data_IF_297278678775
#
_entry.id   IF_297278678775
#
_cell.length_a   1.000
_cell.length_b   1.000
_cell.length_c   1.000
_cell.angle_alpha   90.00
_cell.angle_beta   90.00
_cell.angle_gamma   90.00
#
_symmetry.space_group_name_H-M   'P 1'
#
loop_
_entity.id
_entity.type
_entity.pdbx_description
1 polymer ?
#
# COMPACT_ATOMS: atom_id res chain seq x y z
N UNK A 1 10.03 -13.38 1.77
CA UNK A 1 9.80 -12.54 0.70
C UNK A 1 8.93 -12.89 -0.39
N UNK A 2 8.05 -12.01 -0.73
CA UNK A 2 7.08 -11.34 -1.76
C UNK A 2 7.57 -11.67 -2.99
N UNK A 3 7.29 -12.75 -3.96
CA UNK A 3 7.56 -12.64 -4.97
C UNK A 3 6.40 -12.44 -6.28
N UNK A 4 6.47 -12.03 -7.35
CA UNK A 4 6.07 -11.49 -8.61
C UNK A 4 4.66 -12.27 -8.59
N UNK A 5 5.03 -13.43 -8.93
CA UNK A 5 3.90 -14.54 -8.79
C UNK A 5 2.82 -14.38 -7.88
N UNK A 6 3.41 -14.24 -6.65
CA UNK A 6 2.37 -13.88 -5.37
C UNK A 6 1.84 -12.60 -5.65
N UNK A 7 2.11 -11.34 -6.17
CA UNK A 7 1.73 -10.41 -6.19
C UNK A 7 0.26 -10.44 -7.84
N UNK A 8 1.23 -11.34 -8.28
CA UNK A 8 -0.41 -11.41 -9.65
C UNK A 8 -1.67 -12.42 -9.33
N UNK A 9 -1.08 -13.70 -8.45
CA UNK A 9 -1.65 -14.85 -8.56
C UNK A 9 -2.97 -14.71 -7.21
N UNK A 10 -1.94 -14.20 -5.78
CA UNK A 10 -3.07 -14.28 -4.63
C UNK A 10 -3.24 -12.90 -4.18
N UNK A 11 -2.47 -12.07 -4.45
CA UNK A 11 -2.56 -10.93 -4.12
C UNK A 11 -3.48 -9.87 -5.26
N UNK A 12 -3.21 -10.47 -6.33
CA UNK A 12 -4.57 -10.23 -7.51
C UNK A 12 -3.98 -8.18 -7.98
N UNK A 13 -2.53 -8.03 -8.24
CA UNK A 13 -2.07 -6.39 -7.88
C UNK A 13 -2.14 -6.74 -9.42
N UNK A 14 -2.12 -5.32 -10.22
CA UNK A 14 -1.63 -5.09 -11.80
C UNK A 14 -1.12 -3.95 -12.02
N UNK A 15 -0.86 -3.27 -10.56
CA UNK A 15 -0.32 -1.76 -10.79
C UNK A 15 0.85 -1.55 -11.72
N UNK A 16 1.86 -2.68 -10.60
CA UNK A 16 3.16 -2.52 -10.74
C UNK A 16 4.02 -3.51 -11.63
N UNK A 17 4.61 -2.75 -12.67
CA UNK A 17 5.60 -3.50 -13.29
C UNK A 17 6.52 -4.25 -12.75
N UNK A 18 6.90 -5.45 -13.31
CA UNK A 18 8.05 -6.36 -13.21
C UNK A 18 9.42 -5.90 -12.96
N UNK A 19 9.40 -5.11 -13.90
CA UNK A 19 11.04 -4.33 -13.06
C UNK A 19 11.26 -3.73 -12.33
N UNK A 20 9.83 -3.05 -11.81
CA UNK A 20 9.68 -2.30 -11.08
C UNK A 20 9.77 -2.97 -9.26
N UNK A 21 8.85 -3.80 -9.66
CA UNK A 21 8.46 -5.07 -8.64
C UNK A 21 9.29 -5.12 -7.70
N UNK A 22 10.64 -5.48 -7.56
CA UNK A 22 11.80 -5.73 -7.05
C UNK A 22 12.11 -4.34 -5.81
N UNK A 23 12.02 -3.39 -6.28
CA UNK A 23 12.91 -2.50 -5.85
C UNK A 23 11.17 -1.98 -4.62
N UNK A 24 10.49 -2.40 -5.28
CA UNK A 24 9.06 -1.26 -4.35
C UNK A 24 8.60 -2.41 -3.52
N UNK A 25 8.69 -3.99 -3.67
CA UNK A 25 8.68 -4.69 -2.42
C UNK A 25 9.81 -5.37 -1.57
N UNK A 26 10.85 -4.14 -1.61
CA UNK A 26 11.94 -4.52 -1.05
C UNK A 26 11.50 -3.09 -0.05
N UNK A 27 11.56 -2.05 -0.43
CA UNK A 27 10.87 -0.73 0.34
C UNK A 27 9.58 -1.02 1.31
N UNK A 28 8.68 -1.55 0.53
CA UNK A 28 7.43 -1.87 1.62
C UNK A 28 7.83 -2.75 2.93
N UNK A 29 8.84 -4.16 2.36
CA UNK A 29 9.08 -4.84 3.22
C UNK A 29 9.82 -4.35 4.33
N UNK A 30 11.06 -3.21 4.19
CA UNK A 30 11.69 -2.39 4.90
C UNK A 30 10.78 -1.56 6.19
N UNK A 31 9.37 -0.95 5.41
CA UNK A 31 8.77 0.16 5.91
C UNK A 31 7.78 -1.01 7.44
N UNK A 32 7.31 -2.57 6.76
CA UNK A 32 6.53 -3.28 7.56
C UNK A 32 7.65 -4.35 8.56
N UNK A 33 8.71 -4.12 8.02
CA UNK A 33 9.87 -4.17 9.37
C UNK A 33 10.25 -3.44 10.60
N UNK A 34 9.92 -2.57 10.13
CA UNK A 34 10.11 -0.83 11.14
C UNK A 34 8.52 -1.14 11.78
N UNK A 35 7.36 -1.23 11.10
CA UNK A 35 6.58 -1.67 12.34
C UNK A 35 6.81 -2.73 13.09
N UNK A 36 6.72 -3.69 12.67
CA UNK A 36 7.00 -4.92 13.67
C UNK A 36 8.18 -4.65 14.74
N UNK A 37 8.61 -3.44 14.60
CA UNK A 37 10.06 -2.87 15.52
C UNK A 37 9.38 -2.30 16.92
N UNK A 38 8.70 -1.69 16.27
CA UNK A 38 7.57 -0.19 17.04
C UNK A 38 6.06 -0.60 17.88
N UNK A 39 5.47 -1.41 16.81
CA UNK A 39 3.94 -2.20 17.39
C UNK A 39 3.96 -3.36 17.66
N UNK A 40 3.15 -3.56 17.92
CA UNK A 40 2.69 -5.26 18.48
C UNK A 40 2.17 -5.56 16.69
N UNK A 41 2.36 -6.06 15.94
CA UNK A 41 2.26 -6.54 14.32
C UNK A 41 1.23 -8.11 14.29
N UNK A 42 0.27 -8.88 14.31
CA UNK A 42 -0.37 -9.59 14.32
C UNK A 42 -0.87 -10.44 13.14
N UNK A 43 -1.02 -11.43 12.09
CA UNK A 43 -0.86 -11.85 11.22
C UNK A 43 -1.84 -12.65 11.31
N UNK A 44 -3.71 -12.30 10.92
CA UNK A 44 -4.59 -13.35 10.90
C UNK A 44 -4.38 -14.82 9.99
N UNK A 45 -3.86 -14.31 9.07
CA UNK A 45 -3.63 -15.51 7.76
C UNK A 45 -2.10 -15.71 7.36
N UNK A 46 -1.62 -17.07 7.33
CA UNK A 46 -0.59 -17.15 6.87
C UNK A 46 0.20 -16.06 5.62
N UNK A 47 -0.41 -15.67 4.31
CA UNK A 47 -0.41 -15.02 3.48
C UNK A 47 -0.88 -13.39 4.16
N UNK A 48 -1.47 -12.74 4.96
CA UNK A 48 -1.49 -11.61 5.75
C UNK A 48 -0.05 -10.70 5.19
N UNK A 49 0.72 -11.04 6.03
CA UNK A 49 1.95 -10.56 5.87
C UNK A 49 2.29 -9.74 3.77
N UNK A 50 2.49 -10.91 3.60
CA UNK A 50 2.67 -11.47 1.59
C UNK A 50 1.43 -10.22 1.40
N UNK A 51 0.22 -9.93 1.60
CA UNK A 51 -0.89 -9.15 1.08
C UNK A 51 -0.17 -7.83 1.92
N UNK A 52 -0.20 -7.49 3.27
CA UNK A 52 0.15 -6.08 3.64
C UNK A 52 1.29 -5.18 2.74
N UNK A 53 2.28 -6.52 2.39
CA UNK A 53 3.73 -5.88 1.86
C UNK A 53 3.04 -4.94 0.55
N UNK A 54 2.34 -6.55 -0.45
CA UNK A 54 2.13 -5.84 -1.96
C UNK A 54 0.90 -4.38 -2.03
N UNK A 55 0.28 -4.14 -0.71
CA UNK A 55 -0.96 -3.59 -0.84
C UNK A 55 -0.02 -1.82 -0.54
N UNK A 56 1.14 -2.43 0.42
CA UNK A 56 2.30 -1.14 0.37
C UNK A 56 3.19 -0.62 -0.43
N UNK A 57 3.50 -1.51 -1.07
CA UNK A 57 4.37 -1.74 -2.64
C UNK A 57 3.22 -0.82 -3.60
N UNK A 58 2.01 -1.33 -3.63
CA UNK A 58 1.17 -0.76 -4.58
C UNK A 58 1.00 1.34 -4.52
N UNK A 59 0.97 1.22 -2.85
CA UNK A 59 0.73 2.57 -2.61
C UNK A 59 2.35 3.56 -2.65
N UNK A 60 3.55 3.05 -2.84
CA UNK A 60 4.58 3.40 -2.90
C UNK A 60 4.72 3.53 -4.82
N UNK A 61 4.65 3.02 -5.35
CA UNK A 61 4.45 2.78 -6.38
C UNK A 61 3.52 4.36 -7.00
N UNK A 62 2.31 4.32 -6.28
CA UNK A 62 1.35 5.60 -6.84
C UNK A 62 1.83 6.70 -6.50
N UNK A 63 3.42 6.95 -5.20
CA UNK A 63 3.51 7.92 -4.81
C UNK A 63 5.05 8.46 -5.87
N UNK A 64 5.54 7.41 -6.21
CA UNK A 64 6.72 7.17 -6.74
C UNK A 64 5.99 7.78 -8.64
N UNK A 65 4.81 7.75 -8.92
CA UNK A 65 4.06 8.10 -10.13
C UNK A 65 3.67 9.73 -9.96
N UNK A 66 2.89 10.01 -8.84
CA UNK A 66 2.68 11.29 -8.92
C UNK A 66 3.65 12.60 -8.67
N UNK A 67 5.21 11.66 -7.67
CA UNK A 67 6.16 12.72 -7.96
C UNK A 67 7.14 12.54 -9.04
N UNK A 68 6.69 11.59 -10.20
CA UNK A 68 7.76 12.08 -11.26
C UNK A 68 6.36 12.75 -12.58
N UNK A 69 5.13 12.66 -12.05
CA UNK A 69 4.18 13.88 -12.97
C UNK A 69 3.45 12.79 -13.94
N UNK A 70 3.79 11.54 -13.90
CA UNK A 70 2.88 10.36 -14.90
C UNK A 70 1.73 10.22 -13.78
N UNK A 71 1.22 10.56 -12.60
CA UNK A 71 0.51 10.06 -11.51
C UNK A 71 -0.25 11.49 -12.07
N UNK A 72 -1.67 10.87 -12.43
CA UNK A 72 -2.64 11.60 -12.49
C UNK A 72 -3.53 11.35 -11.55
N UNK A 73 -4.84 12.42 -11.13
CA UNK A 73 -5.34 11.91 -9.97
C UNK A 73 -6.11 10.32 -9.80
N UNK A 74 -5.46 9.91 -8.61
CA UNK A 74 -5.39 8.38 -8.80
C UNK A 74 -6.58 7.87 -8.95
N UNK A 75 -6.99 7.19 -10.14
CA UNK A 75 -8.33 6.59 -10.80
C UNK A 75 -7.94 5.07 -9.59
N UNK A 76 -8.81 5.45 -8.90
CA UNK A 76 -9.62 4.09 -7.96
C UNK A 76 -10.49 3.26 -8.91
N UNK A 77 -9.44 2.09 -9.42
CA UNK A 77 -9.66 0.95 -9.76
C UNK A 77 -11.02 0.55 -8.62
N UNK A 78 -12.13 0.26 -9.89
CA UNK A 78 -13.62 -0.67 -9.18
C UNK A 78 -13.68 -1.52 -8.96
N UNK A 79 -13.28 -2.17 -7.51
CA UNK A 79 -14.00 -3.63 -6.75
C UNK A 79 -15.53 -3.00 -6.71
N UNK A 80 -16.51 -3.78 -7.08
CA UNK A 80 -17.82 -3.64 -6.98
C UNK A 80 -18.40 -2.82 -5.95
N UNK A 81 -19.23 -1.89 -6.56
CA UNK A 81 -20.46 -1.63 -5.71
C UNK A 81 -20.31 -0.66 -4.40
N UNK A 82 -19.57 -0.02 -4.46
CA UNK A 82 -19.41 1.29 -3.49
C UNK A 82 -19.33 2.38 -4.26
N UNK A 83 -19.78 3.19 -5.16
CA UNK A 83 -19.08 4.39 -5.86
C UNK A 83 -18.96 4.96 -4.75
N UNK A 84 -17.71 5.60 -4.07
CA UNK A 84 -17.43 6.65 -3.11
C UNK A 84 -16.98 7.83 -4.88
N UNK A 85 -17.80 8.28 -5.15
CA UNK A 85 -17.63 9.53 -6.10
C UNK A 85 -17.02 10.72 -5.20
N UNK A 86 -15.72 10.89 -5.46
CA UNK A 86 -14.95 12.09 -4.98
C UNK A 86 -14.89 12.54 -6.21
N UNK A 87 -15.86 13.01 -6.88
CA UNK A 87 -15.85 14.10 -7.93
C UNK A 87 -16.71 15.25 -7.55
N UNK A 88 -15.43 16.44 -7.56
CA UNK A 88 -15.59 18.05 -7.70
C UNK A 88 -14.56 18.86 -7.54
N UNK A 89 -13.80 19.28 -8.68
CA UNK A 89 -12.34 20.41 -8.05
C UNK A 89 -13.23 21.24 -7.29
N UNK A 90 -12.34 20.98 -5.98
CA UNK A 90 -11.61 22.13 -4.81
C UNK A 90 -11.00 21.06 -3.86
N UNK A 91 -9.71 21.41 -4.14
CA UNK A 91 -8.76 21.05 -2.81
C UNK A 91 -8.04 19.70 -2.41
N UNK A 92 -8.96 18.41 -3.12
CA UNK A 92 -8.61 17.28 -2.60
C UNK A 92 -7.38 16.86 -3.63
N UNK A 93 -5.95 16.92 -3.04
CA UNK A 93 -4.93 16.94 -4.06
C UNK A 93 -4.81 15.18 -3.11
N UNK A 94 -3.89 14.19 -3.62
CA UNK A 94 -3.74 13.24 -2.56
C UNK A 94 -2.69 14.06 -1.98
N UNK A 95 -2.71 13.66 -0.57
CA UNK A 95 -1.82 14.07 0.59
C UNK A 95 -0.47 13.24 0.23
N UNK A 96 0.54 13.56 -0.58
CA UNK A 96 1.41 13.07 -1.11
C UNK A 96 2.85 13.57 -0.18
N UNK A 97 2.34 14.75 1.02
CA UNK A 97 3.25 15.04 2.26
C UNK A 97 4.13 13.67 2.90
N UNK A 98 5.26 13.22 3.30
CA UNK A 98 5.92 12.43 3.94
C UNK A 98 4.98 12.13 5.36
N UNK A 99 4.20 12.97 5.81
CA UNK A 99 2.87 12.11 6.84
C UNK A 99 1.40 11.53 6.32
N UNK A 100 1.42 12.29 4.90
CA UNK A 100 0.37 11.46 4.38
C UNK A 100 0.49 10.29 3.44
N UNK A 101 1.91 10.47 2.82
CA UNK A 101 2.52 8.94 2.70
C UNK A 101 2.50 7.86 3.64
N UNK A 102 2.88 8.53 5.00
CA UNK A 102 3.15 7.49 6.17
C UNK A 102 2.08 7.15 6.73
N UNK A 103 0.46 7.61 6.47
CA UNK A 103 -0.79 7.28 7.09
C UNK A 103 -1.32 6.27 5.71
N UNK A 104 -1.32 7.19 4.95
CA UNK A 104 -1.64 5.68 4.00
C UNK A 104 -0.92 4.52 3.63
N UNK A 105 0.44 4.44 4.13
CA UNK A 105 1.21 3.17 4.06
C UNK A 105 0.67 2.70 5.24
N UNK A 106 0.64 3.16 6.40
CA UNK A 106 -0.23 2.86 7.80
C UNK A 106 -1.13 1.67 7.22
N UNK A 107 -2.56 2.61 6.34
CA UNK A 107 -3.71 1.97 6.24
C UNK A 107 -3.65 0.85 5.35
N UNK A 108 -2.88 0.78 4.17
CA UNK A 108 -2.71 -0.57 3.79
C UNK A 108 -1.90 -1.32 4.49
N UNK A 109 -1.61 -1.55 5.60
CA UNK A 109 -0.41 -2.24 6.50
C UNK A 109 -1.56 -3.05 7.05
N UNK A 110 -2.74 -1.68 7.69
CA UNK A 110 -3.91 -2.45 8.80
C UNK A 110 -5.16 -3.24 7.72
N UNK A 111 -5.03 -3.47 6.66
CA UNK A 111 -6.22 -3.91 5.27
C UNK A 111 -6.00 -5.21 5.83
N UNK A 112 -4.56 -6.18 6.22
CA UNK A 112 -4.72 -7.12 6.43
C UNK A 112 -3.58 -7.96 7.93
N UNK A 113 -3.42 -7.09 8.57
CA UNK A 113 -2.62 -6.81 9.85
C UNK A 113 -3.17 -6.23 10.84
N UNK A 114 -3.20 -6.95 11.94
CA UNK A 114 -3.59 -6.16 13.46
C UNK A 114 -2.07 -5.68 13.86
N UNK A 115 -2.71 -4.60 13.54
CA UNK A 115 -1.12 -3.64 14.35
C UNK A 115 -1.54 -2.59 15.22
N UNK A 116 -1.28 -3.08 16.37
CA UNK A 116 -2.00 -2.53 17.82
C UNK A 116 -0.35 -1.03 18.43
N UNK A 117 -0.70 -0.07 18.79
CA UNK A 117 -0.13 1.01 19.50
C UNK A 117 0.27 1.36 20.75
N UNK A 118 -0.16 0.16 21.63
CA UNK A 118 -0.55 0.42 23.06
C UNK A 118 0.96 -0.13 23.77
N UNK A 119 1.19 0.30 24.99
CA UNK A 119 1.72 0.17 25.77
C UNK A 119 1.55 -1.14 26.59
N UNK A 120 1.90 -2.22 26.83
CA UNK A 120 1.48 -3.11 27.97
C UNK A 120 1.37 -2.82 29.44
#
# INVERSE_FOLDING_TARGET
>A
MVDFIFYRTKYKGDTIPSADFPSLIKRAGDQLARYKRIYIVTAPEADSEGMAVCAMADALYGFDLIANGEGGAVRSASIGSVSASYSGAGNDAVDVTPVGQARELFRCACLYLDIYRGVH
#
